data_IF_551900454420
#
_entry.id   IF_551900454420
#
_cell.length_a   1.000
_cell.length_b   1.000
_cell.length_c   1.000
_cell.angle_alpha   90.00
_cell.angle_beta   90.00
_cell.angle_gamma   90.00
#
_symmetry.space_group_name_H-M   'P 1'
#
loop_
_entity.id
_entity.type
_entity.pdbx_description
1 polymer ?
#
# COMPACT_ATOMS: atom_id res chain seq x y z
N UNK A 1 12.89 -18.71 2.31
CA UNK A 1 13.99 -17.08 1.96
C UNK A 1 14.36 -16.73 2.15
N UNK A 2 15.41 -16.73 1.07
CA UNK A 2 17.02 -15.70 0.93
C UNK A 2 16.35 -14.13 0.19
N UNK A 3 17.34 -13.38 0.62
CA UNK A 3 17.13 -12.07 0.11
C UNK A 3 18.96 -11.78 0.50
N UNK A 4 19.89 -11.24 -0.50
CA UNK A 4 21.14 -11.18 -0.16
C UNK A 4 21.57 -12.08 0.40
N UNK A 5 22.58 -11.48 2.07
CA UNK A 5 22.94 -12.10 3.34
C UNK A 5 22.06 -12.57 4.48
N UNK A 6 20.28 -12.10 4.23
CA UNK A 6 19.57 -12.22 5.17
C UNK A 6 18.72 -13.68 4.51
N UNK A 7 18.73 -14.77 5.57
CA UNK A 7 18.20 -15.79 5.43
C UNK A 7 17.05 -16.32 6.29
N UNK A 8 15.52 -16.84 5.96
CA UNK A 8 14.54 -16.82 6.71
C UNK A 8 14.68 -18.67 6.49
N UNK A 9 14.07 -19.27 7.37
CA UNK A 9 14.18 -20.93 7.36
C UNK A 9 13.16 -21.24 7.77
N UNK A 10 12.46 -22.24 7.21
CA UNK A 10 10.87 -22.88 8.25
C UNK A 10 11.51 -24.30 8.12
N UNK A 11 10.80 -25.03 9.26
CA UNK A 11 11.25 -25.62 9.76
C UNK A 11 9.89 -26.42 10.78
N UNK A 12 9.86 -27.64 11.00
CA UNK A 12 9.27 -28.30 12.38
C UNK A 12 10.09 -28.41 13.47
N UNK A 13 9.44 -28.38 14.25
CA UNK A 13 10.28 -27.72 15.46
C UNK A 13 10.76 -29.30 16.39
N UNK A 14 11.16 -29.96 15.41
CA UNK A 14 12.09 -30.90 15.77
C UNK A 14 14.04 -30.85 15.92
N UNK A 15 14.25 -31.56 16.71
CA UNK A 15 15.98 -31.39 17.25
C UNK A 15 17.03 -32.00 15.39
N UNK A 16 16.04 -33.18 15.16
CA UNK A 16 16.75 -33.81 14.12
C UNK A 16 16.86 -32.78 12.77
N UNK A 17 15.51 -31.95 12.57
CA UNK A 17 15.68 -31.20 11.50
C UNK A 17 17.14 -29.96 11.69
N UNK A 18 16.91 -29.48 12.69
CA UNK A 18 18.13 -28.51 13.22
C UNK A 18 19.23 -29.08 13.03
N UNK A 19 19.96 -30.11 13.34
CA UNK A 19 20.57 -30.99 13.12
C UNK A 19 20.93 -30.42 11.52
N UNK A 20 19.96 -30.99 10.43
CA UNK A 20 20.16 -31.51 9.11
C UNK A 20 20.67 -29.42 8.84
N UNK A 21 19.81 -28.73 9.51
CA UNK A 21 19.84 -27.55 8.56
C UNK A 21 21.11 -26.71 9.04
N UNK A 22 21.59 -27.31 10.11
CA UNK A 22 22.96 -27.12 10.57
C UNK A 22 24.41 -27.34 9.67
N UNK A 23 24.22 -28.63 9.60
CA UNK A 23 24.78 -29.54 8.67
C UNK A 23 25.13 -28.82 7.28
N UNK A 24 23.65 -28.68 6.67
CA UNK A 24 23.79 -28.19 5.02
C UNK A 24 24.37 -26.57 5.43
N UNK A 25 24.00 -25.91 6.56
CA UNK A 25 24.75 -24.56 6.68
C UNK A 25 26.49 -24.48 6.53
N UNK A 26 27.02 -25.07 7.59
CA UNK A 26 28.29 -25.50 7.84
C UNK A 26 28.98 -25.66 6.66
N UNK A 27 28.65 -27.14 5.84
CA UNK A 27 29.05 -27.50 4.13
C UNK A 27 28.84 -26.20 3.39
N UNK A 28 28.24 -25.12 3.32
CA UNK A 28 27.87 -24.04 2.85
C UNK A 28 28.81 -23.41 3.73
N UNK A 29 29.33 -23.07 4.46
CA UNK A 29 30.02 -21.73 5.01
C UNK A 29 31.49 -22.21 4.01
N UNK A 30 32.11 -24.29 4.62
CA UNK A 30 33.04 -24.56 3.87
C UNK A 30 33.21 -24.30 2.77
N UNK A 31 32.02 -24.48 1.89
CA UNK A 31 32.52 -24.24 -0.12
C UNK A 31 32.78 -22.78 0.09
N UNK A 32 31.88 -21.60 0.67
CA UNK A 32 31.98 -20.40 0.38
C UNK A 32 33.22 -19.41 0.84
N UNK A 33 33.46 -20.01 2.35
CA UNK A 33 34.24 -19.23 2.94
C UNK A 33 33.48 -18.12 3.67
N UNK A 34 32.05 -18.37 3.48
CA UNK A 34 31.67 -17.53 4.79
C UNK A 34 31.27 -18.35 5.98
N UNK A 35 30.79 -17.28 6.83
CA UNK A 35 30.37 -17.64 8.12
C UNK A 35 29.18 -17.51 8.57
N UNK A 36 28.19 -17.89 9.30
CA UNK A 36 26.69 -17.38 9.89
C UNK A 36 27.40 -16.96 11.22
N UNK A 37 26.76 -15.93 11.45
CA UNK A 37 26.72 -14.92 12.67
C UNK A 37 25.35 -15.66 13.49
N UNK A 38 25.61 -16.09 14.60
CA UNK A 38 25.32 -16.84 15.44
C UNK A 38 24.53 -15.71 16.38
N UNK A 39 25.29 -14.47 16.72
CA UNK A 39 24.93 -13.34 17.79
C UNK A 39 23.12 -12.30 16.87
N UNK A 40 23.56 -12.43 15.08
CA UNK A 40 22.78 -11.46 13.99
C UNK A 40 21.32 -12.79 13.87
N UNK A 41 22.00 -14.40 14.29
CA UNK A 41 20.46 -15.42 13.79
C UNK A 41 19.65 -15.18 15.32
N UNK A 42 18.47 -15.33 14.91
CA UNK A 42 17.53 -15.80 16.14
C UNK A 42 16.70 -16.45 15.77
N UNK A 43 16.07 -17.67 16.60
CA UNK A 43 14.71 -18.64 16.55
C UNK A 43 13.48 -18.28 17.25
N UNK A 44 12.53 -18.21 16.91
CA UNK A 44 11.15 -17.84 16.85
C UNK A 44 10.64 -19.34 16.90
N UNK A 45 9.60 -19.84 18.20
CA UNK A 45 8.48 -20.76 18.40
C UNK A 45 7.75 -20.50 18.48
N UNK A 46 6.57 -21.29 17.87
CA UNK A 46 5.41 -21.48 17.68
C UNK A 46 4.69 -21.63 19.03
N UNK A 47 3.47 -21.18 19.17
CA UNK A 47 2.96 -21.16 20.50
C UNK A 47 2.77 -22.39 21.45
N UNK A 48 2.62 -23.56 20.49
CA UNK A 48 2.38 -24.87 20.58
C UNK A 48 3.43 -26.18 20.62
N UNK A 49 4.49 -25.50 20.48
CA UNK A 49 5.79 -25.73 21.09
C UNK A 49 6.44 -26.20 22.74
N UNK A 50 6.42 -27.02 23.22
CA UNK A 50 6.79 -27.15 24.55
C UNK A 50 7.53 -26.35 24.99
N UNK A 51 8.02 -26.09 26.11
CA UNK A 51 9.41 -25.03 26.86
C UNK A 51 10.44 -25.95 26.76
N UNK A 52 10.22 -27.24 26.79
CA UNK A 52 11.97 -28.37 26.87
C UNK A 52 12.18 -28.73 25.23
N UNK A 53 11.34 -28.54 24.58
CA UNK A 53 11.85 -28.80 23.14
C UNK A 53 12.68 -27.66 22.45
N UNK A 54 12.06 -26.19 23.02
CA UNK A 54 12.49 -24.88 22.98
C UNK A 54 14.41 -25.00 23.08
N UNK A 55 14.12 -25.27 24.34
CA UNK A 55 15.66 -25.00 25.19
C UNK A 55 16.32 -26.80 24.57
N UNK A 56 16.21 -27.46 24.08
CA UNK A 56 17.13 -28.83 23.50
C UNK A 56 17.32 -28.27 21.96
N UNK A 57 16.19 -27.55 20.91
CA UNK A 57 16.70 -27.02 20.05
C UNK A 57 17.53 -25.77 20.10
N UNK A 58 17.33 -24.73 20.70
CA UNK A 58 17.96 -23.74 21.32
C UNK A 58 19.73 -24.27 21.58
N UNK A 59 19.37 -25.09 22.34
CA UNK A 59 21.30 -25.37 23.05
C UNK A 59 21.41 -26.58 21.78
N UNK A 60 21.07 -26.96 21.04
CA UNK A 60 21.33 -27.69 19.91
C UNK A 60 22.36 -26.60 18.68
N UNK A 61 21.53 -25.55 18.73
CA UNK A 61 21.23 -24.75 17.38
C UNK A 61 22.44 -23.43 17.98
N UNK A 62 23.05 -23.43 18.91
CA UNK A 62 23.46 -22.38 19.47
C UNK A 62 22.87 -20.72 19.07
N UNK A 63 21.93 -20.57 18.84
CA UNK A 63 20.81 -19.50 18.40
C UNK A 63 19.87 -19.31 19.83
N UNK A 64 20.15 -17.93 19.79
CA UNK A 64 18.86 -17.41 21.11
C UNK A 64 17.88 -17.95 20.57
N UNK A 65 16.70 -18.09 21.45
CA UNK A 65 15.30 -17.89 21.15
C UNK A 65 14.41 -16.11 21.32
N UNK A 66 14.18 -16.37 20.85
CA UNK A 66 13.21 -14.74 20.51
C UNK A 66 11.64 -15.40 20.37
N UNK A 67 11.06 -14.00 21.10
CA UNK A 67 9.49 -13.84 21.18
C UNK A 67 9.15 -13.08 19.63
N UNK A 68 9.95 -12.42 19.33
CA UNK A 68 10.17 -11.52 18.12
C UNK A 68 11.32 -11.59 16.99
N UNK A 69 11.18 -12.28 16.12
CA UNK A 69 11.93 -12.04 15.05
C UNK A 69 12.13 -10.79 14.36
N UNK A 70 12.07 -9.31 14.72
CA UNK A 70 12.08 -8.34 14.38
C UNK A 70 12.08 -8.18 13.28
N UNK A 71 12.87 -6.90 12.27
CA UNK A 71 12.53 -6.60 11.12
C UNK A 71 13.18 -7.58 9.73
N UNK A 72 12.62 -7.68 8.75
CA UNK A 72 12.94 -8.28 7.46
C UNK A 72 12.64 -7.44 6.24
N UNK A 73 13.80 -7.03 5.68
CA UNK A 73 13.63 -5.68 4.33
C UNK A 73 12.71 -4.85 5.21
N UNK A 74 13.11 -4.41 6.03
CA UNK A 74 12.54 -3.08 6.94
C UNK A 74 10.80 -3.43 7.20
N UNK A 75 10.41 -4.94 7.02
CA UNK A 75 8.72 -4.64 7.76
C UNK A 75 9.21 -5.92 8.90
N UNK A 76 8.45 -5.51 10.08
CA UNK A 76 8.71 -7.14 10.94
C UNK A 76 8.04 -8.24 10.33
N UNK A 77 8.36 -9.34 10.66
CA UNK A 77 7.92 -10.50 10.44
C UNK A 77 7.22 -10.64 11.07
N UNK A 78 6.75 -10.77 12.01
CA UNK A 78 5.65 -11.20 13.08
C UNK A 78 4.64 -10.16 13.84
N UNK A 79 3.41 -10.02 12.66
CA UNK A 79 2.71 -9.08 12.98
C UNK A 79 1.54 -9.58 13.94
N UNK A 80 1.69 -9.49 14.64
CA UNK A 80 0.57 -10.25 16.35
C UNK A 80 -0.48 -8.98 16.14
N UNK A 81 0.23 -7.77 16.27
CA UNK A 81 -0.93 -6.61 16.40
C UNK A 81 -0.48 -5.21 15.78
N UNK A 82 -1.25 -4.27 14.87
CA UNK A 82 -0.50 -3.12 14.35
C UNK A 82 -0.31 -1.96 15.73
N UNK A 83 0.50 -1.59 16.11
CA UNK A 83 0.83 -0.73 17.24
C UNK A 83 1.65 0.60 16.51
N UNK A 84 1.56 1.69 17.33
CA UNK A 84 1.66 2.75 16.85
C UNK A 84 3.12 2.98 16.57
N UNK A 85 3.77 2.00 17.87
CA UNK A 85 5.30 1.31 17.88
C UNK A 85 6.10 1.15 16.87
N UNK A 86 5.58 -0.13 16.27
CA UNK A 86 5.86 -0.11 14.92
C UNK A 86 6.47 0.61 13.92
N UNK A 87 5.34 1.72 13.64
CA UNK A 87 5.47 2.63 12.75
C UNK A 87 6.20 3.59 13.70
N UNK A 88 6.62 3.57 14.59
CA UNK A 88 7.22 5.31 15.28
C UNK A 88 8.81 5.51 14.35
N UNK A 89 9.69 4.23 13.87
CA UNK A 89 10.71 3.90 13.27
C UNK A 89 10.57 4.77 11.57
N UNK A 90 9.60 4.94 10.99
CA UNK A 90 9.20 5.38 9.77
C UNK A 90 9.02 7.08 9.96
N UNK A 91 8.37 7.55 11.24
CA UNK A 91 8.13 8.75 11.82
C UNK A 91 9.43 9.44 12.11
N UNK A 92 10.32 8.58 12.61
CA UNK A 92 11.87 8.72 13.33
C UNK A 92 12.87 9.06 12.04
N UNK A 93 12.64 8.31 11.11
CA UNK A 93 13.67 8.07 9.65
C UNK A 93 13.04 9.51 8.70
N UNK A 94 12.01 9.91 9.06
CA UNK A 94 11.37 11.12 8.15
C UNK A 94 11.68 12.57 9.31
N UNK A 95 11.78 12.30 10.84
CA UNK A 95 12.36 13.03 11.07
C UNK A 95 13.62 13.65 11.37
N UNK A 96 14.01 12.55 11.40
CA UNK A 96 15.84 12.50 11.36
C UNK A 96 16.46 13.18 10.00
N UNK A 97 15.69 12.97 8.63
CA UNK A 97 15.95 13.47 8.01
C UNK A 97 15.32 15.35 7.76
N UNK A 98 14.68 15.14 7.65
CA UNK A 98 14.23 16.78 8.24
C UNK A 98 15.04 17.21 9.36
N UNK A 99 15.27 16.76 10.55
CA UNK A 99 16.11 17.87 11.43
C UNK A 99 17.81 17.93 10.66
N UNK A 100 18.37 16.87 9.86
CA UNK A 100 19.49 17.10 9.01
C UNK A 100 19.35 18.13 8.36
N UNK A 101 18.03 19.01 7.85
CA UNK A 101 18.09 19.97 7.00
C UNK A 101 17.45 21.59 7.42
N UNK A 102 17.67 21.40 8.93
CA UNK A 102 17.14 22.38 9.70
C UNK A 102 17.37 24.01 8.91
N UNK A 103 16.04 24.24 8.53
CA UNK A 103 15.58 25.64 8.71
C UNK A 103 16.33 27.20 7.95
N UNK A 104 17.87 27.16 7.72
CA UNK A 104 19.03 28.27 7.58
C UNK A 104 19.04 28.12 6.17
N UNK A 105 18.76 27.20 5.15
CA UNK A 105 19.70 27.46 4.05
C UNK A 105 18.64 27.29 2.62
N UNK A 106 17.06 26.94 3.01
CA UNK A 106 16.28 26.44 2.16
C UNK A 106 15.09 27.55 1.90
N UNK A 107 14.69 27.82 0.82
CA UNK A 107 13.82 28.53 0.24
C UNK A 107 12.92 28.06 0.20
N UNK A 108 11.22 28.32 0.92
CA UNK A 108 9.82 27.91 0.49
C UNK A 108 9.92 26.61 -0.51
N UNK A 109 10.30 26.95 -1.86
CA UNK A 109 9.93 26.37 -3.33
C UNK A 109 11.26 24.73 -3.03
N UNK A 110 12.35 25.51 -1.90
CA UNK A 110 13.44 24.03 -2.03
C UNK A 110 12.62 23.22 -0.87
N UNK A 111 11.87 23.59 -0.07
CA UNK A 111 11.31 22.88 1.23
C UNK A 111 10.16 22.16 0.50
N UNK A 112 9.96 22.77 0.08
CA UNK A 112 8.59 21.85 -1.07
C UNK A 112 8.80 20.87 -1.89
N UNK A 113 10.03 20.94 -2.75
CA UNK A 113 10.84 20.19 -3.80
C UNK A 113 11.43 18.87 -2.63
N UNK A 114 12.09 19.10 -1.75
CA UNK A 114 12.49 18.27 -0.93
C UNK A 114 11.46 17.24 -0.18
N UNK A 115 10.30 17.43 0.30
CA UNK A 115 9.03 17.17 0.99
C UNK A 115 8.60 16.47 -0.20
N UNK A 116 8.67 16.78 -1.37
CA UNK A 116 7.74 15.64 -2.57
C UNK A 116 9.06 14.62 -3.18
N UNK A 117 10.19 14.32 -2.90
CA UNK A 117 11.22 13.78 -3.55
C UNK A 117 12.07 13.12 -2.61
N UNK A 118 12.10 13.61 -1.20
CA UNK A 118 12.26 12.15 -0.12
C UNK A 118 11.64 12.21 0.93
N UNK A 119 10.77 13.16 1.39
CA UNK A 119 9.97 12.88 2.68
C UNK A 119 8.72 11.83 2.54
N UNK A 120 8.23 12.55 0.71
CA UNK A 120 6.98 11.44 0.71
C UNK A 120 7.87 9.93 0.05
N UNK A 121 8.81 9.92 0.21
CA UNK A 121 9.20 8.20 -0.67
C UNK A 121 9.60 7.42 0.56
N UNK A 122 10.11 8.22 1.75
CA UNK A 122 10.27 7.31 2.80
C UNK A 122 9.55 6.06 3.47
N UNK A 123 8.21 6.46 3.39
CA UNK A 123 7.32 5.74 4.13
C UNK A 123 6.34 4.78 2.79
N UNK A 124 7.14 4.95 1.72
CA UNK A 124 6.44 4.15 0.49
C UNK A 124 5.89 2.95 0.46
N UNK A 125 7.82 2.41 0.97
CA UNK A 125 8.03 0.88 1.31
C UNK A 125 6.72 0.39 2.13
N UNK A 126 6.37 0.95 3.52
CA UNK A 126 5.79 0.36 4.49
C UNK A 126 4.24 0.64 4.21
N UNK A 127 3.77 1.59 3.23
CA UNK A 127 2.03 1.55 3.10
C UNK A 127 2.36 0.97 1.77
N UNK A 128 3.10 0.66 0.92
CA UNK A 128 2.98 -0.66 -0.07
C UNK A 128 2.26 -2.05 0.81
N UNK A 129 3.06 -2.27 1.33
CA UNK A 129 2.40 -3.36 2.51
C UNK A 129 1.95 -3.81 3.55
N UNK A 130 1.08 -2.29 4.03
CA UNK A 130 0.11 -2.26 5.13
C UNK A 130 -0.58 -0.77 4.87
N UNK A 131 -1.65 -0.94 5.66
CA UNK A 131 -2.05 0.50 6.10
C UNK A 131 -1.99 0.65 7.37
N UNK A 132 -1.19 2.03 7.45
CA UNK A 132 -0.76 2.39 8.29
C UNK A 132 -1.80 2.70 9.05
N UNK A 133 -1.38 2.72 11.07
CA UNK A 133 -2.68 3.28 11.26
C UNK A 133 -3.15 4.93 10.88
N UNK A 134 -4.14 5.78 11.46
CA UNK A 134 -4.13 7.14 11.35
C UNK A 134 -3.57 8.07 11.74
N UNK A 135 -3.25 7.87 13.37
CA UNK A 135 -2.20 8.88 14.14
C UNK A 135 -1.04 8.63 13.56
N UNK A 136 -0.26 7.90 12.31
CA UNK A 136 0.74 7.48 11.86
C UNK A 136 0.69 8.52 10.26
N UNK A 137 0.04 8.33 9.93
CA UNK A 137 -0.53 9.01 8.46
C UNK A 137 -0.35 10.60 9.23
N UNK A 138 -1.71 10.88 9.63
CA UNK A 138 -1.43 12.18 10.61
C UNK A 138 0.11 12.83 11.34
N UNK A 139 0.22 12.39 11.28
CA UNK A 139 1.68 12.42 11.79
C UNK A 139 3.22 12.63 10.61
N UNK A 140 2.58 11.93 9.71
CA UNK A 140 3.49 12.06 8.36
C UNK A 140 3.08 13.35 7.84
N UNK A 141 1.85 13.96 7.83
CA UNK A 141 1.01 15.42 7.44
C UNK A 141 1.91 15.99 7.95
N UNK A 142 1.82 15.93 9.41
CA UNK A 142 1.91 17.03 9.91
C UNK A 142 3.73 17.38 9.88
N UNK A 143 4.26 16.26 10.11
CA UNK A 143 5.96 16.76 9.35
C UNK A 143 6.24 17.53 8.54
N UNK A 144 5.63 16.77 7.09
CA UNK A 144 5.63 17.33 5.86
C UNK A 144 5.19 18.92 6.16
N UNK A 145 3.93 19.18 6.54
CA UNK A 145 3.07 20.68 6.57
C UNK A 145 3.89 21.11 7.80
N UNK A 146 4.81 20.96 8.56
CA UNK A 146 5.60 22.02 9.69
C UNK A 146 7.51 22.05 8.90
N UNK A 147 7.66 20.82 8.10
CA UNK A 147 8.54 21.20 7.51
C UNK A 147 8.86 22.41 6.36
N UNK A 148 7.77 22.43 5.33
CA UNK A 148 7.51 23.50 4.09
C UNK A 148 7.27 25.08 4.98
N UNK A 149 6.29 25.04 5.85
CA UNK A 149 5.99 25.96 6.81
C UNK A 149 7.42 26.91 7.45
N UNK A 150 8.58 25.74 7.61
CA UNK A 150 9.72 26.27 8.74
C UNK A 150 9.26 26.34 9.85
N UNK A 151 8.60 25.58 10.67
CA UNK A 151 8.32 25.18 11.84
C UNK A 151 9.60 24.62 12.27
N UNK A 152 10.57 24.76 13.39
CA UNK A 152 11.16 24.19 14.03
C UNK A 152 10.51 23.16 15.52
N UNK A 153 11.46 22.73 15.77
CA UNK A 153 10.89 22.46 17.50
C UNK A 153 10.74 23.20 18.32
N UNK A 154 11.51 24.34 17.94
CA UNK A 154 11.61 25.54 19.01
C UNK A 154 10.74 26.77 18.78
N UNK A 155 10.29 26.41 17.24
CA UNK A 155 9.87 27.82 16.42
C UNK A 155 8.38 27.50 15.68
N UNK A 156 7.07 27.14 16.38
CA UNK A 156 5.62 27.22 15.63
C UNK A 156 6.12 28.33 14.92
N UNK A 157 5.53 27.98 13.51
CA UNK A 157 5.24 29.11 12.68
C UNK A 157 3.44 28.85 12.13
N UNK A 158 2.91 29.91 11.73
CA UNK A 158 1.55 29.92 11.58
C UNK A 158 1.16 29.38 9.96
N UNK A 159 0.45 28.45 9.91
CA UNK A 159 0.43 27.42 8.29
C UNK A 159 -0.91 28.52 7.81
N UNK A 160 -0.70 29.04 7.13
CA UNK A 160 -1.73 29.94 6.49
C UNK A 160 -2.25 29.48 5.18
N UNK A 161 -2.34 28.14 4.78
CA UNK A 161 -2.94 26.96 4.15
C UNK A 161 -3.59 25.81 4.29
N UNK A 162 -4.79 25.66 4.05
CA UNK A 162 -5.20 24.43 4.81
C UNK A 162 -4.39 23.11 3.73
N UNK A 163 -4.21 21.77 4.61
CA UNK A 163 -3.35 20.90 4.11
C UNK A 163 -4.03 20.50 2.85
N UNK A 164 -5.18 19.83 2.77
CA UNK A 164 -6.26 19.55 1.70
C UNK A 164 -5.77 20.27 0.56
N UNK A 165 -5.84 21.69 0.52
CA UNK A 165 -5.56 22.58 -0.55
C UNK A 165 -4.09 23.08 -0.97
N UNK A 166 -3.14 22.40 0.23
CA UNK A 166 -1.73 22.43 -0.22
C UNK A 166 -1.30 20.98 -0.96
N UNK A 167 -2.60 19.56 -0.88
CA UNK A 167 -2.21 18.35 -1.37
C UNK A 167 -2.97 18.28 -2.90
N UNK A 168 -3.99 19.57 -3.16
CA UNK A 168 -4.12 19.69 -4.44
C UNK A 168 -3.01 19.25 -5.77
N UNK A 169 -3.70 19.21 -6.71
CA UNK A 169 -2.58 19.39 -7.85
C UNK A 169 -2.00 20.89 -7.91
N UNK A 170 -1.15 21.60 -8.62
CA UNK A 170 -0.39 22.60 -9.35
C UNK A 170 -1.49 23.06 -10.02
N UNK A 171 -2.07 22.32 -10.95
CA UNK A 171 -2.94 23.11 -11.68
C UNK A 171 -4.58 23.54 -11.02
N UNK A 172 -4.85 22.95 -9.83
CA UNK A 172 -5.56 23.79 -8.58
C UNK A 172 -5.57 24.43 -8.07
N UNK A 173 -4.09 24.90 -8.37
CA UNK A 173 -4.06 26.25 -7.03
C UNK A 173 -3.33 25.32 -5.87
N UNK A 174 -3.17 24.13 -5.86
CA UNK A 174 -2.28 23.51 -5.15
C UNK A 174 -0.78 22.95 -4.74
N UNK A 175 -0.15 22.50 -4.06
CA UNK A 175 1.68 22.14 -4.28
C UNK A 175 1.75 21.14 -5.07
N UNK A 176 0.72 19.78 -4.86
CA UNK A 176 1.35 18.37 -6.02
C UNK A 176 1.54 17.96 -4.83
N UNK A 177 1.44 17.82 -3.37
CA UNK A 177 2.36 17.02 -2.01
C UNK A 177 0.68 15.77 -2.54
N UNK A 178 1.69 14.96 -2.03
CA UNK A 178 0.56 13.92 -2.02
C UNK A 178 0.17 13.30 -0.78
N UNK A 179 -1.09 13.68 -0.06
CA UNK A 179 -1.32 13.33 1.51
C UNK A 179 -1.08 12.02 1.51
N UNK A 180 -0.27 11.35 3.09
CA UNK A 180 -0.32 10.43 3.49
C UNK A 180 -1.25 9.48 3.32
N UNK A 181 -2.45 9.77 3.76
CA UNK A 181 -3.65 8.70 3.90
C UNK A 181 -4.10 8.52 2.71
N UNK A 182 -4.22 9.52 1.64
CA UNK A 182 -4.95 8.95 -0.13
C UNK A 182 -3.65 8.27 -0.84
N UNK A 183 -2.33 8.10 -0.73
CA UNK A 183 -0.86 7.54 -0.79
C UNK A 183 -0.98 6.54 -0.74
N UNK A 184 -1.44 6.16 0.81
CA UNK A 184 -1.49 4.79 1.65
C UNK A 184 -2.65 3.84 0.94
N UNK A 185 -3.79 4.18 0.81
CA UNK A 185 -4.71 3.72 0.05
C UNK A 185 -4.40 3.30 -1.12
N UNK A 186 -3.92 4.08 -2.28
CA UNK A 186 -3.28 4.00 -3.56
C UNK A 186 -2.36 2.97 -3.53
N UNK A 187 -1.54 3.20 -2.78
CA UNK A 187 -0.75 1.63 -3.10
C UNK A 187 -1.23 0.44 -2.40
N UNK A 188 -1.73 0.17 -1.55
CA UNK A 188 -2.73 -0.91 -1.16
C UNK A 188 -3.71 -1.22 -2.16
N UNK A 189 -3.86 -0.26 -2.88
CA UNK A 189 -5.29 -0.76 -3.90
C UNK A 189 -4.09 -1.49 -4.93
N UNK A 190 -2.69 -0.62 -5.49
CA UNK A 190 -1.87 -1.21 -5.91
C UNK A 190 -2.42 -2.90 -6.22
N UNK A 191 -1.54 -3.49 -4.44
CA UNK A 191 -1.56 -4.50 -3.87
C UNK A 191 -2.71 -5.54 -3.93
N UNK A 192 -3.58 -5.03 -3.97
CA UNK A 192 -5.26 -5.38 -4.11
C UNK A 192 -5.15 -5.96 -6.01
N UNK A 193 -4.56 -4.87 -6.58
CA UNK A 193 -5.08 -4.78 -8.13
C UNK A 193 -4.25 -6.15 -8.73
N UNK A 194 -2.45 -5.86 -8.23
CA UNK A 194 -1.97 -7.06 -8.47
C UNK A 194 -2.61 -8.47 -7.85
N UNK A 195 -3.20 -8.59 -6.91
CA UNK A 195 -3.97 -9.88 -6.46
C UNK A 195 -5.01 -10.63 -7.15
N UNK A 196 -5.41 -9.48 -8.00
CA UNK A 196 -6.54 -9.81 -9.08
C UNK A 196 -5.97 -10.70 -10.08
N UNK A 197 -5.33 -9.80 -10.97
CA UNK A 197 -4.46 -10.19 -12.14
C UNK A 197 -3.56 -11.01 -12.06
N UNK A 198 -2.65 -11.70 -10.98
CA UNK A 198 -1.96 -12.57 -10.81
C UNK A 198 -2.27 -13.23 -10.05
N UNK A 199 -2.81 -14.84 -10.86
CA UNK A 199 -2.86 -15.88 -10.45
C UNK A 199 -1.82 -16.95 -10.32
N UNK A 200 -0.82 -16.70 -10.70
CA UNK A 200 0.39 -17.59 -10.46
C UNK A 200 1.32 -17.35 -9.38
N UNK A 201 1.51 -16.25 -8.80
CA UNK A 201 2.49 -16.08 -7.79
C UNK A 201 2.36 -16.21 -6.47
N UNK A 202 2.77 -17.30 -5.81
CA UNK A 202 2.41 -17.86 -4.66
C UNK A 202 2.44 -17.46 -3.68
N UNK A 203 2.11 -15.82 -3.28
CA UNK A 203 1.51 -15.71 -2.28
C UNK A 203 0.37 -15.10 -3.11
N UNK A 204 -0.23 -14.89 -3.82
CA UNK A 204 -1.64 -14.40 -4.24
C UNK A 204 -2.20 -15.78 -4.43
N UNK A 205 -1.69 -16.87 -4.47
CA UNK A 205 -2.24 -18.10 -4.82
C UNK A 205 -2.87 -18.57 -2.93
N UNK A 206 -1.75 -17.89 -2.15
CA UNK A 206 -1.85 -18.35 -0.48
C UNK A 206 -3.00 -17.81 -0.04
N UNK A 207 -3.06 -16.22 -0.26
CA UNK A 207 -4.38 -15.19 -0.14
C UNK A 207 -5.48 -15.78 -0.90
N UNK A 208 -5.58 -16.11 -2.16
CA UNK A 208 -6.96 -16.98 -2.51
C UNK A 208 -7.88 -17.77 -2.15
N UNK A 209 -6.64 -18.77 -1.81
CA UNK A 209 -6.61 -20.11 -1.16
C UNK A 209 -7.46 -20.10 0.41
N UNK A 210 -6.47 -19.55 1.20
CA UNK A 210 -6.66 -18.72 2.62
C UNK A 210 -8.00 -17.50 2.47
N UNK A 211 -8.42 -17.05 2.15
CA UNK A 211 -9.83 -16.22 2.26
C UNK A 211 -10.89 -16.72 1.21
N UNK A 212 -10.52 -17.62 0.00
CA UNK A 212 -11.78 -18.14 -0.58
C UNK A 212 -12.05 -17.05 -1.14
N UNK A 213 -11.02 -16.14 -2.39
CA UNK A 213 -11.00 -15.29 -2.96
C UNK A 213 -12.34 -15.71 -4.47
N UNK A 214 -12.86 -15.51 -4.93
CA UNK A 214 -13.87 -15.74 -5.81
C UNK A 214 -13.57 -14.81 -7.02
N UNK A 215 -14.78 -14.52 -7.98
CA UNK A 215 -14.75 -13.67 -9.06
C UNK A 215 -15.11 -12.24 -7.94
N UNK A 216 -14.68 -11.04 -8.60
CA UNK A 216 -14.79 -9.63 -7.92
C UNK A 216 -16.16 -9.17 -8.08
N UNK A 217 -17.67 -9.86 -8.62
CA UNK A 217 -18.30 -10.26 -8.66
C UNK A 217 -19.21 -10.33 -7.46
N UNK A 218 -18.77 -11.37 -6.70
CA UNK A 218 -18.87 -12.55 -5.72
C UNK A 218 -18.30 -12.04 -4.42
N UNK A 219 -18.91 -10.37 -4.25
CA UNK A 219 -18.21 -9.57 -2.64
C UNK A 219 -18.51 -10.03 -1.55
N UNK A 220 -18.66 -11.66 -1.83
CA UNK A 220 -19.15 -12.57 0.06
C UNK A 220 -17.58 -12.65 0.66
N UNK A 221 -16.59 -12.55 -0.18
CA UNK A 221 -15.07 -12.63 0.40
C UNK A 221 -15.00 -11.42 1.18
N UNK A 222 -15.47 -10.51 0.37
CA UNK A 222 -15.18 -9.58 0.86
C UNK A 222 -15.79 -8.36 2.10
N UNK A 223 -16.57 -9.44 2.98
CA UNK A 223 -17.40 -8.81 4.10
C UNK A 223 -16.23 -9.19 5.22
N UNK A 224 -16.07 -8.30 6.12
CA UNK A 224 -15.36 -8.15 7.28
C UNK A 224 -15.33 -8.92 8.14
N UNK A 225 -14.63 -10.09 8.52
CA UNK A 225 -14.47 -11.44 9.14
C UNK A 225 -13.42 -11.18 10.59
N UNK A 226 -13.73 -11.59 11.86
CA UNK A 226 -12.92 -11.45 12.71
C UNK A 226 -11.34 -11.43 12.71
N UNK A 227 -11.23 -13.03 12.11
CA UNK A 227 -10.10 -13.53 11.80
C UNK A 227 -9.04 -13.14 10.60
N UNK A 228 -9.21 -11.53 10.32
CA UNK A 228 -8.44 -11.28 9.56
C UNK A 228 -7.03 -11.46 9.36
N UNK A 229 -5.88 -10.98 8.58
CA UNK A 229 -4.88 -10.57 8.78
C UNK A 229 -4.86 -9.30 8.73
N UNK A 230 -3.80 -8.68 9.42
CA UNK A 230 -3.47 -7.33 8.98
C UNK A 230 -3.05 -6.71 8.15
N UNK A 231 -2.37 -7.60 7.46
CA UNK A 231 -2.15 -7.41 5.72
C UNK A 231 -3.48 -7.65 4.88
N UNK A 232 -4.38 -8.88 5.05
CA UNK A 232 -5.91 -8.79 4.42
C UNK A 232 -6.87 -7.63 4.91
N UNK A 233 -6.72 -7.04 5.72
CA UNK A 233 -7.60 -6.32 6.36
C UNK A 233 -7.22 -4.61 5.71
N UNK A 234 -6.07 -4.80 5.03
CA UNK A 234 -5.78 -3.53 4.36
C UNK A 234 -5.99 -3.69 3.02
N UNK A 235 -5.44 -4.85 2.29
CA UNK A 235 -6.26 -5.25 0.81
C UNK A 235 -7.47 -4.55 0.55
N UNK A 236 -8.07 -5.48 1.75
CA UNK A 236 -9.87 -4.94 1.72
C UNK A 236 -9.93 -3.74 1.86
N UNK A 237 -9.46 -2.98 2.13
CA UNK A 237 -9.78 -1.52 2.67
C UNK A 237 -9.74 -1.07 1.14
N UNK A 238 -8.15 -1.22 0.60
CA UNK A 238 -7.89 -0.78 -0.56
C UNK A 238 -8.74 -1.26 -2.24
N UNK A 239 -9.07 -2.49 -1.76
CA UNK A 239 -9.92 -3.06 -2.51
C UNK A 239 -11.17 -1.78 -2.93
N UNK A 240 -12.52 -1.93 -1.18
CA UNK A 240 -13.37 -1.41 -0.91
C UNK A 240 -13.50 0.30 -1.69
N UNK A 241 -11.74 1.02 -1.03
CA UNK A 241 -12.07 2.55 -1.42
C UNK A 241 -11.80 3.03 -2.86
N UNK A 242 -10.71 1.95 -3.69
CA UNK A 242 -10.04 2.43 -4.48
C UNK A 242 -10.86 1.63 -5.48
N UNK A 243 -10.49 0.03 -5.89
CA UNK A 243 -10.61 -0.23 -7.00
C UNK A 243 -12.11 -0.92 -7.14
N UNK A 244 -12.93 -1.33 -6.16
CA UNK A 244 -14.59 -1.73 -6.12
C UNK A 244 -15.01 -0.45 -7.44
N UNK A 245 -14.58 0.52 -6.80
CA UNK A 245 -15.32 2.23 -7.27
C UNK A 245 -14.68 2.32 -9.07
N UNK A 246 -13.48 2.25 -9.10
CA UNK A 246 -12.72 2.40 -10.50
C UNK A 246 -12.04 1.09 -11.29
N UNK A 247 -12.47 0.11 -11.13
CA UNK A 247 -12.27 -0.98 -12.30
C UNK A 247 -14.25 -1.44 -12.65
N UNK A 248 -13.88 -1.24 -13.92
CA UNK A 248 -14.88 -1.89 -14.57
C UNK A 248 -14.42 -3.10 -15.81
N UNK A 249 -14.91 -3.77 -16.23
CA UNK A 249 -14.89 -5.42 -17.26
C UNK A 249 -14.97 -4.68 -18.84
N UNK A 250 -13.56 -5.42 -19.44
CA UNK A 250 -14.08 -5.21 -20.61
C UNK A 250 -14.35 -6.51 -21.62
N UNK A 251 -15.63 -6.52 -22.48
CA UNK A 251 -16.41 -7.54 -22.29
C UNK A 251 -15.03 -8.12 -23.90
N UNK A 252 -14.97 -9.83 -23.81
CA UNK A 252 -14.52 -10.20 -24.69
C UNK A 252 -15.09 -11.94 -25.22
N UNK A 253 -14.95 -12.71 -24.62
CA UNK A 253 -16.03 -13.67 -24.75
C UNK A 253 -17.11 -13.66 -24.16
N UNK A 254 -17.56 -13.00 -22.90
CA UNK A 254 -18.83 -12.69 -22.04
C UNK A 254 -18.96 -13.54 -21.06
N UNK A 255 -18.02 -14.82 -21.10
CA UNK A 255 -18.15 -16.00 -20.10
C UNK A 255 -18.45 -15.26 -18.53
N UNK A 256 -17.63 -14.92 -18.02
CA UNK A 256 -16.82 -13.81 -16.62
C UNK A 256 -17.44 -12.83 -16.37
N UNK A 257 -18.24 -12.12 -17.02
CA UNK A 257 -18.91 -10.50 -16.88
C UNK A 257 -20.88 -11.15 -16.59
N UNK A 258 -20.67 -10.61 -15.53
CA UNK A 258 -22.44 -10.61 -15.32
C UNK A 258 -23.14 -9.82 -15.84
N UNK A 259 -24.11 -9.73 -16.49
CA UNK A 259 -24.52 -8.74 -17.53
C UNK A 259 -25.39 -7.44 -16.59
N UNK A 260 -25.97 -7.46 -15.31
CA UNK A 260 -26.45 -6.37 -15.34
C UNK A 260 -25.88 -6.11 -13.38
N UNK A 261 -25.32 -7.19 -13.14
CA UNK A 261 -24.02 -6.78 -11.85
C UNK A 261 -22.90 -6.32 -12.02
N UNK A 262 -22.30 -6.43 -13.24
CA UNK A 262 -20.81 -5.96 -13.37
C UNK A 262 -20.78 -5.06 -13.92
N UNK A 263 -19.88 -3.91 -13.98
CA UNK A 263 -19.44 -2.61 -14.72
C UNK A 263 -18.60 -3.34 -15.81
N UNK A 264 -19.16 -2.82 -17.05
CA UNK A 264 -18.89 -3.25 -18.18
C UNK A 264 -18.87 -2.07 -19.62
N UNK A 265 -20.60 -1.40 -18.97
CA UNK A 265 -20.90 -0.87 -20.19
C UNK A 265 -20.88 0.83 -19.84
N UNK A 266 -21.35 1.69 -18.94
CA UNK A 266 -21.48 2.71 -18.30
C UNK A 266 -20.41 2.94 -17.15
N UNK A 267 -19.69 2.49 -16.88
CA UNK A 267 -18.65 2.59 -15.40
C UNK A 267 -19.86 2.62 -14.31
N UNK A 268 -21.16 2.36 -14.43
CA UNK A 268 -22.04 1.62 -13.35
C UNK A 268 -22.60 0.12 -13.93
N UNK A 269 -22.81 -0.47 -12.81
CA UNK A 269 -23.86 -1.45 -12.95
C UNK A 269 -25.06 -1.31 -13.94
N UNK A 270 -25.73 -2.21 -15.08
CA UNK A 270 -26.86 -1.89 -15.76
C UNK A 270 -27.72 -1.91 -14.70
N UNK A 271 -27.86 -2.65 -13.95
CA UNK A 271 -28.80 -2.96 -12.82
C UNK A 271 -29.23 -1.75 -11.75
N UNK A 272 -28.16 -0.90 -11.77
CA UNK A 272 -28.28 0.54 -10.90
C UNK A 272 -28.95 1.31 -11.52
N UNK A 273 -28.77 1.55 -12.96
CA UNK A 273 -29.63 2.31 -13.98
C UNK A 273 -30.85 1.80 -14.72
N UNK A 274 -31.25 0.65 -14.23
CA UNK A 274 -32.70 0.22 -14.83
C UNK A 274 -33.62 0.30 -13.49
N UNK A 275 -34.97 1.31 -14.21
CA UNK A 275 -36.16 1.91 -13.43
C UNK A 275 -37.04 1.25 -13.49
N UNK A 276 -36.98 -0.13 -13.60
CA UNK A 276 -37.96 -1.72 -13.88
C UNK A 276 -37.41 -2.64 -12.98
N UNK A 277 -38.30 -3.25 -11.92
CA UNK A 277 -38.26 -3.87 -11.30
C UNK A 277 -37.69 -5.45 -12.24
N UNK A 278 -36.54 -5.55 -12.33
CA UNK A 278 -36.20 -6.97 -12.48
C UNK A 278 -36.67 -8.20 -12.24
N UNK A 279 -37.10 -8.94 -13.77
CA UNK A 279 -37.85 -10.36 -13.91
C UNK A 279 -36.82 -11.42 -13.28
N UNK A 280 -37.54 -12.06 -11.87
CA UNK A 280 -36.50 -12.78 -11.36
C UNK A 280 -35.24 -13.96 -11.93
N UNK A 281 -36.17 -13.91 -13.19
CA UNK A 281 -35.41 -15.07 -14.10
C UNK A 281 -33.73 -14.21 -15.02
N UNK A 282 -33.50 -13.14 -14.66
CA UNK A 282 -32.26 -12.62 -15.64
C UNK A 282 -30.97 -12.22 -14.59
N UNK A 283 -30.84 -12.97 -13.24
CA UNK A 283 -30.09 -12.21 -12.01
C UNK A 283 -28.46 -13.18 -12.41
N UNK A 284 -28.50 -14.22 -13.53
CA UNK A 284 -27.68 -15.35 -13.79
C UNK A 284 -27.54 -15.39 -15.54
N UNK A 285 -27.53 -14.18 -16.36
CA UNK A 285 -27.43 -13.70 -17.83
C UNK A 285 -26.11 -13.19 -17.30
N UNK A 286 -25.23 -13.99 -18.40
CA UNK A 286 -23.55 -13.56 -18.64
C UNK A 286 -23.75 -12.64 -19.89
N UNK A 287 -22.59 -11.77 -20.25
CA UNK A 287 -22.67 -10.86 -21.55
C UNK A 287 -22.02 -11.87 -22.91
N UNK A 288 -22.08 -13.07 -22.55
CA UNK A 288 -21.85 -13.87 -23.81
C UNK A 288 -23.35 -14.88 -24.30
N UNK A 289 -24.28 -14.85 -23.33
CA UNK A 289 -25.61 -14.61 -23.66
C UNK A 289 -26.30 -13.49 -24.61
N UNK A 290 -25.48 -12.92 -24.90
CA UNK A 290 -26.10 -11.80 -25.70
C UNK A 290 -24.51 -10.90 -26.53
N UNK A 291 -23.65 -11.77 -26.69
CA UNK A 291 -22.42 -11.40 -27.32
C UNK A 291 -21.50 -12.90 -28.29
N UNK A 292 -21.24 -12.64 -29.02
CA UNK A 292 -20.84 -13.16 -30.03
C UNK A 292 -19.15 -13.44 -29.74
N UNK A 293 -18.08 -14.51 -30.00
CA UNK A 293 -16.84 -14.69 -29.94
C UNK A 293 -16.12 -13.98 -30.12
N UNK A 294 -15.10 -13.33 -28.72
CA UNK A 294 -14.16 -12.37 -28.70
C UNK A 294 -12.80 -12.59 -28.14
N UNK A 295 -11.65 -12.37 -27.64
CA UNK A 295 -10.80 -12.53 -26.79
C UNK A 295 -11.05 -12.43 -25.20
N UNK A 296 -10.79 -13.46 -24.51
CA UNK A 296 -10.72 -13.76 -22.81
C UNK A 296 -11.66 -11.92 -22.13
N UNK A 297 -12.40 -12.08 -21.31
CA UNK A 297 -12.95 -11.35 -20.27
C UNK A 297 -11.60 -10.85 -19.75
N UNK A 298 -11.58 -9.52 -19.30
CA UNK A 298 -10.70 -8.74 -19.12
C UNK A 298 -11.00 -7.40 -17.89
N UNK A 299 -10.58 -7.67 -16.96
CA UNK A 299 -11.06 -6.17 -15.87
C UNK A 299 -9.35 -5.15 -16.21
N UNK A 300 -10.54 -3.91 -16.26
CA UNK A 300 -9.54 -2.93 -16.77
C UNK A 300 -9.58 -1.75 -15.33
N UNK A 301 -8.94 -0.83 -15.66
CA UNK A 301 -9.21 -0.06 -14.79
C UNK A 301 -9.31 1.38 -15.81
N UNK A 302 -10.63 2.09 -14.90
CA UNK A 302 -11.50 2.78 -15.56
C UNK A 302 -10.87 4.61 -15.75
N UNK A 303 -10.03 4.07 -14.59
CA UNK A 303 -9.65 5.96 -14.08
C UNK A 303 -8.40 6.28 -15.30
N UNK A 304 -7.87 5.39 -16.04
CA UNK A 304 -6.91 5.54 -17.62
C UNK A 304 -7.17 5.09 -18.24
N UNK A 305 -7.20 5.47 -19.74
CA UNK A 305 -7.50 5.24 -20.85
C UNK A 305 -6.93 3.87 -21.78
N UNK A 306 -5.33 3.84 -21.03
CA UNK A 306 -4.87 2.09 -21.46
C UNK A 306 -5.22 0.94 -20.49
N UNK A 307 -6.35 1.70 -19.43
CA UNK A 307 -6.71 0.17 -18.56
C UNK A 307 -5.88 -0.10 -17.70
N UNK A 308 -4.72 0.49 -17.28
CA UNK A 308 -3.88 -0.23 -16.29
C UNK A 308 -3.66 0.60 -15.30
N UNK A 309 -3.75 -0.47 -14.46
CA UNK A 309 -3.85 0.73 -12.62
C UNK A 309 -2.20 1.47 -12.84
N UNK A 310 -2.72 2.44 -12.36
CA UNK A 310 -1.22 2.92 -11.86
C UNK A 310 -1.71 3.74 -10.11
N UNK A 311 -0.75 4.21 -9.53
CA UNK A 311 -0.96 4.59 -8.29
C UNK A 311 -1.19 6.03 -8.38
N UNK A 312 -0.75 6.77 -9.46
CA UNK A 312 -1.08 8.02 -9.67
C UNK A 312 -2.95 8.12 -10.15
N UNK A 313 -3.58 7.39 -11.22
CA UNK A 313 -4.21 7.29 -11.46
C UNK A 313 -5.58 7.10 -10.21
N UNK A 314 -5.05 6.20 -9.35
CA UNK A 314 -5.91 5.40 -7.88
C UNK A 314 -5.69 6.62 -7.42
N UNK A 315 -4.61 7.56 -6.88
CA UNK A 315 -4.58 8.87 -6.10
C UNK A 315 -5.07 10.00 -6.79
N UNK A 316 -5.29 10.13 -8.37
CA UNK A 316 -6.45 11.27 -8.78
C UNK A 316 -7.84 10.57 -8.33
N UNK A 317 -8.45 9.82 -8.85
CA UNK A 317 -9.89 8.53 -8.47
C UNK A 317 -9.99 9.19 -7.01
N UNK A 318 -8.76 8.83 -5.94
CA UNK A 318 -9.88 9.30 -4.48
C UNK A 318 -9.61 10.83 -4.30
N UNK A 319 -9.07 11.71 -4.43
CA UNK A 319 -8.61 13.15 -4.73
C UNK A 319 -9.89 13.81 -5.23
N UNK A 320 -11.04 12.72 -6.40
CA UNK A 320 -11.52 13.81 -7.24
C UNK A 320 -11.16 15.00 -8.42
N UNK A 321 -9.82 14.33 -8.46
CA UNK A 321 -9.36 15.38 -9.44
C UNK A 321 -9.74 14.52 -11.53
N UNK A 322 -11.01 14.59 -11.32
CA UNK A 322 -11.40 13.90 -12.71
C UNK A 322 -11.99 15.28 -13.27
N UNK A 323 -11.38 15.81 -13.78
CA UNK A 323 -12.16 16.87 -14.62
C UNK A 323 -10.50 17.86 -15.84
N UNK A 324 -10.77 18.30 -16.65
CA UNK A 324 -10.07 18.70 -17.52
C UNK A 324 -9.07 19.91 -17.12
N UNK A 325 -7.81 20.11 -17.98
CA UNK A 325 -6.86 20.76 -17.40
C UNK A 325 -7.34 22.59 -18.37
N UNK A 326 -7.40 22.99 -16.85
CA UNK A 326 -7.86 24.47 -17.04
C UNK A 326 -6.32 25.14 -17.50
N UNK A 327 -6.80 26.66 -18.45
CA UNK A 327 -5.30 26.84 -19.09
C UNK A 327 -5.08 27.68 -18.30
N UNK A 328 -3.65 27.21 -17.38
CA UNK A 328 -3.51 28.02 -16.11
C UNK A 328 -2.42 29.24 -16.57
N UNK A 329 -2.10 29.75 -18.04
CA UNK A 329 -1.58 30.89 -18.72
C UNK A 329 -1.93 32.58 -18.10
N UNK A 330 -3.59 31.97 -18.26
CA UNK A 330 -4.19 33.40 -17.91
C UNK A 330 -4.38 33.38 -16.54
N UNK A 331 -4.34 32.67 -15.54
CA UNK A 331 -4.38 32.57 -13.99
C UNK A 331 -3.27 33.01 -13.38
N UNK A 332 -1.71 32.29 -13.76
CA UNK A 332 -0.81 32.82 -13.25
C UNK A 332 -0.54 34.28 -13.48
N UNK A 333 -0.47 34.88 -14.52
CA UNK A 333 -0.37 36.32 -15.09
C UNK A 333 -1.39 37.24 -13.98
N UNK A 334 -2.63 36.94 -13.63
CA UNK A 334 -3.37 37.30 -12.46
C UNK A 334 -2.64 37.37 -11.30
N UNK A 335 -1.94 36.20 -10.73
CA UNK A 335 -1.64 35.68 -9.74
C UNK A 335 -0.09 36.49 -9.35
N UNK A 336 0.90 36.70 -10.22
CA UNK A 336 2.08 37.23 -10.50
C UNK A 336 1.73 38.77 -9.93
N UNK A 337 0.55 39.61 -10.03
CA UNK A 337 0.28 41.00 -9.46
C UNK A 337 -0.70 41.04 -8.54
N UNK A 338 -0.96 39.89 -8.14
CA UNK A 338 -1.45 40.26 -6.82
C UNK A 338 -0.45 40.50 -5.28
N UNK A 339 -0.85 41.57 -4.17
CA UNK A 339 0.25 42.00 -3.37
C UNK A 339 -0.41 40.99 -2.01
N UNK A 340 -0.05 40.24 -2.24
CA UNK A 340 0.05 38.81 -1.20
C UNK A 340 1.68 38.26 -0.45
N UNK A 341 1.88 38.16 0.44
CA UNK A 341 2.69 37.34 1.43
C UNK A 341 3.19 36.31 0.64
N UNK A 342 4.64 36.38 0.39
CA UNK A 342 5.17 35.22 -0.66
C UNK A 342 5.04 33.91 -0.46
N UNK A 343 4.24 33.21 0.94
CA UNK A 343 3.73 31.85 1.20
C UNK A 343 2.99 31.72 0.92
N UNK A 344 1.99 33.17 0.57
CA UNK A 344 0.59 32.50 0.10
C UNK A 344 0.12 32.55 -1.53
N UNK A 345 1.05 33.28 -2.31
CA UNK A 345 1.72 33.75 -3.33
C UNK A 345 1.46 32.72 -3.72
N UNK A 346 2.04 31.80 -3.80
CA UNK A 346 2.73 30.00 -4.61
C UNK A 346 1.24 29.15 -4.36
N UNK A 347 -0.03 29.72 -3.71
CA UNK A 347 -1.42 29.36 -3.47
C UNK A 347 -2.24 29.59 -4.23
N UNK A 348 -2.30 30.66 -4.61
CA UNK A 348 -3.13 31.91 -5.64
C UNK A 348 -3.02 31.00 -6.87
#
# INVERSE_FOLDING_TARGET
MCFADDLILFAEAFVAQIRVIRAVLERFCEASGQKVSLEKSKIYFSANVEREQRERISGVSGIQQTCDLGKYLGMPVLQKRLNKETFGEVIARVSSRMAGWKGRVLSMAGRVTLTKSVISSIPIHSMSTIMLPQSTLAKLDQLSRGFIWGSNGETRKQHLVAWSRVCQLKNDGGLGIRSAKEMNLAMIAKMGWRLLQDKESLWASVLRRKYKIGDISERQWSIPKSNWSSTWRSIMIGMHEVIFKGAGWIAGDGRSIKFWRDKWLNGTPLLDSSTNNSPENVEIATVRNLWQDGASDSLSWTANPDGEFTVRSAYSLLTGNVTPRQNMAVFYARVWRAVVPERVRLFL
#
